data_IF_113432422735
#
_entry.id   IF_113432422735
#
_cell.length_a   1.000
_cell.length_b   1.000
_cell.length_c   1.000
_cell.angle_alpha   90.00
_cell.angle_beta   90.00
_cell.angle_gamma   90.00
#
_symmetry.space_group_name_H-M   'P 1'
#
loop_
_entity.id
_entity.type
_entity.pdbx_description
1 polymer ?
#
# COMPACT_ATOMS: atom_id res chain seq x y z
N UNK A 1 4.39 -0.58 8.48
CA UNK A 1 5.80 -0.05 8.54
C UNK A 1 6.24 -1.34 7.57
N UNK A 2 5.99 -2.40 7.38
CA UNK A 2 6.14 -4.00 6.52
C UNK A 2 6.38 -3.60 5.60
N UNK A 3 5.41 -2.94 4.67
CA UNK A 3 5.21 -2.41 3.18
C UNK A 3 5.79 -1.14 2.84
N UNK A 4 7.40 -0.95 3.63
CA UNK A 4 7.72 -0.39 3.50
C UNK A 4 8.56 -0.45 1.53
N UNK A 5 9.24 -1.69 1.78
CA UNK A 5 9.97 -2.40 0.79
C UNK A 5 8.89 -2.28 -0.83
N UNK A 6 8.04 -2.35 -0.33
CA UNK A 6 6.87 -2.31 -1.64
C UNK A 6 6.91 -0.16 -2.12
N UNK A 7 7.20 0.24 -1.45
CA UNK A 7 6.67 1.88 -1.71
C UNK A 7 7.89 2.84 -0.68
N UNK A 8 9.38 2.56 -0.73
CA UNK A 8 10.80 2.71 -0.10
C UNK A 8 10.64 4.66 0.28
N UNK A 9 10.07 5.38 -0.81
CA UNK A 9 10.27 6.31 -1.33
C UNK A 9 9.10 7.14 -0.57
N UNK A 10 7.75 6.55 -0.31
CA UNK A 10 6.42 6.98 -0.48
C UNK A 10 6.04 6.54 1.21
N UNK A 11 6.17 5.09 1.83
CA UNK A 11 5.61 4.29 3.35
C UNK A 11 6.55 5.37 4.37
N UNK A 12 8.04 5.01 4.14
CA UNK A 12 8.13 6.17 5.52
C UNK A 12 7.87 7.60 5.70
N UNK A 13 7.89 8.27 5.00
CA UNK A 13 7.38 9.93 5.01
C UNK A 13 5.91 9.81 5.31
N UNK A 14 5.46 9.01 4.66
CA UNK A 14 3.76 9.19 5.35
C UNK A 14 3.88 8.79 6.67
N UNK A 15 4.27 7.50 7.05
CA UNK A 15 4.39 7.01 8.52
C UNK A 15 5.12 8.33 9.36
N UNK A 16 5.97 8.99 8.80
CA UNK A 16 6.29 10.05 9.75
C UNK A 16 5.56 11.18 9.76
N UNK A 17 4.87 11.60 9.18
CA UNK A 17 3.69 12.17 9.02
C UNK A 17 2.60 11.68 10.12
N UNK A 18 2.01 10.66 10.13
CA UNK A 18 0.91 10.01 11.03
C UNK A 18 1.72 9.92 12.23
N UNK A 19 3.06 9.69 12.72
CA UNK A 19 3.34 10.23 13.91
C UNK A 19 3.27 11.33 14.73
N UNK A 20 3.85 12.32 13.44
CA UNK A 20 3.66 13.59 13.92
C UNK A 20 2.75 14.42 14.59
N UNK A 21 1.58 13.89 13.61
CA UNK A 21 -0.08 14.41 13.89
C UNK A 21 -0.31 13.93 15.14
N UNK A 22 0.27 12.33 15.24
CA UNK A 22 -0.05 11.60 16.48
C UNK A 22 0.58 12.48 18.13
N UNK A 23 1.62 12.83 17.94
CA UNK A 23 2.06 13.87 18.88
C UNK A 23 0.99 15.30 19.09
N UNK A 24 1.05 15.43 18.19
CA UNK A 24 0.47 17.30 18.11
C UNK A 24 -1.02 16.84 18.14
N UNK A 25 -1.96 16.04 17.98
CA UNK A 25 -3.49 15.57 17.85
C UNK A 25 -3.42 14.51 18.78
N UNK A 26 -3.19 14.16 19.68
CA UNK A 26 -3.29 12.86 20.50
C UNK A 26 -4.70 12.64 20.47
N UNK A 27 -5.88 12.99 20.60
CA UNK A 27 -6.97 12.76 20.56
C UNK A 27 -7.92 12.58 19.71
N UNK A 28 -7.43 13.30 18.34
CA UNK A 28 -7.92 13.29 17.15
C UNK A 28 -7.99 11.18 16.57
N UNK A 29 -8.93 10.69 16.22
CA UNK A 29 -8.64 9.96 15.23
C UNK A 29 -8.21 9.98 14.09
N UNK A 30 -7.38 8.93 13.90
CA UNK A 30 -6.46 9.08 12.27
C UNK A 30 -6.69 7.88 11.43
N UNK A 31 -7.42 7.94 10.21
CA UNK A 31 -7.31 6.77 9.22
C UNK A 31 -6.62 6.93 7.93
N UNK A 32 -5.77 6.27 7.76
CA UNK A 32 -5.09 5.35 6.38
C UNK A 32 -6.23 4.93 4.96
N UNK A 33 -6.27 5.54 4.42
CA UNK A 33 -6.53 5.91 2.72
C UNK A 33 -5.66 5.16 1.80
N UNK A 34 -5.59 3.95 1.64
CA UNK A 34 -4.27 2.83 0.76
C UNK A 34 -5.00 3.41 -0.98
N UNK A 35 -3.93 3.98 -1.37
CA UNK A 35 -4.02 4.24 -2.99
C UNK A 35 -4.16 2.99 -3.86
N UNK A 36 -3.83 1.15 -3.09
CA UNK A 36 -3.92 0.01 -3.54
C UNK A 36 -5.36 -0.49 -3.36
N UNK A 37 -6.46 0.20 -2.71
CA UNK A 37 -7.10 -0.70 -1.61
C UNK A 37 -8.51 -1.38 -2.73
N UNK A 38 -8.45 -0.16 -3.85
CA UNK A 38 -9.72 -0.44 -4.61
C UNK A 38 -9.27 -1.54 -5.69
N UNK A 39 -7.91 -1.32 -6.31
CA UNK A 39 -7.32 -2.63 -6.81
C UNK A 39 -7.04 -3.84 -6.33
N UNK A 40 -7.65 -4.34 -5.16
CA UNK A 40 -7.90 -5.33 -4.54
C UNK A 40 -8.98 -6.29 -5.08
N UNK A 41 -9.76 -5.62 -5.54
CA UNK A 41 -10.79 -6.60 -6.29
C UNK A 41 -10.46 -6.99 -8.21
N UNK A 42 -9.19 -6.21 -8.44
CA UNK A 42 -8.40 -7.55 -9.65
C UNK A 42 -8.50 -9.16 -9.40
N UNK A 43 -9.14 -9.69 -10.91
CA UNK A 43 -9.01 -10.85 -10.71
C UNK A 43 -7.40 -11.49 -10.58
N UNK A 44 -7.32 -12.88 -10.60
CA UNK A 44 -5.99 -13.48 -10.24
C UNK A 44 -5.39 -13.17 -11.97
N UNK A 45 -5.81 -13.51 -12.72
CA UNK A 45 -5.30 -13.31 -14.16
C UNK A 45 -4.85 -11.37 -14.62
N UNK A 46 -5.38 -10.68 -13.87
CA UNK A 46 -4.93 -9.20 -14.08
C UNK A 46 -3.92 -8.62 -12.99
N UNK A 47 -4.05 -9.52 -11.50
CA UNK A 47 -2.88 -8.67 -11.15
C UNK A 47 -0.96 -9.93 -10.79
N UNK A 48 -1.56 -11.01 -11.38
CA UNK A 48 -0.30 -12.23 -11.41
C UNK A 48 0.34 -11.53 -12.33
N UNK A 49 1.83 -11.56 -12.58
CA UNK A 49 2.79 -11.53 -13.33
C UNK A 49 3.21 -12.87 -14.16
N UNK A 50 3.74 -12.84 -15.57
CA UNK A 50 4.42 -14.19 -16.01
C UNK A 50 5.44 -14.35 -15.25
N UNK A 51 5.80 -14.63 -14.20
CA UNK A 51 7.06 -14.72 -13.66
C UNK A 51 6.92 -15.78 -12.86
N UNK A 52 8.37 -16.65 -12.42
CA UNK A 52 8.21 -17.43 -11.40
C UNK A 52 6.97 -17.82 -10.13
N UNK A 53 6.36 -18.44 -10.04
CA UNK A 53 4.96 -18.17 -9.16
C UNK A 53 5.33 -18.33 -7.82
N UNK A 54 7.14 -18.60 -7.56
CA UNK A 54 7.37 -18.40 -5.67
C UNK A 54 7.90 -16.48 -5.82
N UNK A 55 7.69 -15.62 -6.85
CA UNK A 55 8.34 -14.49 -6.49
C UNK A 55 6.87 -14.12 -5.76
N UNK A 56 5.27 -14.55 -5.71
CA UNK A 56 4.53 -14.07 -5.56
C UNK A 56 4.52 -14.39 -4.32
N UNK A 57 4.66 -16.08 -4.07
CA UNK A 57 4.80 -16.29 -2.76
C UNK A 57 5.57 -15.90 -1.75
N UNK A 58 6.65 -15.44 -1.82
CA UNK A 58 7.97 -15.42 -0.94
C UNK A 58 7.62 -13.71 -0.90
N UNK A 59 7.86 -13.38 -2.09
CA UNK A 59 8.24 -11.74 -1.95
C UNK A 59 6.54 -10.76 -2.51
N UNK A 60 5.63 -11.23 -2.50
CA UNK A 60 4.70 -10.75 -2.58
C UNK A 60 4.77 -9.86 -4.29
N UNK A 61 5.47 -10.32 -5.40
CA UNK A 61 5.68 -9.46 -6.35
C UNK A 61 3.92 -9.70 -7.30
N UNK A 62 3.50 -8.80 -7.34
CA UNK A 62 2.01 -9.11 -8.15
C UNK A 62 2.44 -7.64 -8.27
N UNK A 63 0.90 -6.89 -9.36
CA UNK A 63 0.48 -5.53 -9.77
C UNK A 63 -0.40 -5.47 -8.52
N UNK A 64 -0.01 -4.23 -7.74
CA UNK A 64 -1.15 -3.69 -6.37
C UNK A 64 -1.69 -2.77 -7.17
N UNK A 65 -1.88 -1.79 -8.15
CA UNK A 65 -2.19 -0.69 -8.40
C UNK A 65 -2.13 0.72 -7.79
N UNK A 66 -2.39 1.92 -8.09
CA UNK A 66 -2.17 2.93 -7.50
C UNK A 66 -3.39 4.31 -7.84
N UNK A 67 -3.43 5.01 -7.19
CA UNK A 67 -4.67 6.07 -7.51
C UNK A 67 -5.76 5.60 -7.49
N UNK A 68 -5.92 4.65 -6.99
CA UNK A 68 -7.42 3.80 -6.21
C UNK A 68 -8.36 4.74 -5.94
N UNK A 69 -8.33 6.05 -5.04
CA UNK A 69 -8.96 6.87 -4.51
C UNK A 69 -9.44 7.55 -5.58
N UNK A 70 -8.90 7.80 -7.00
CA UNK A 70 -9.19 9.11 -7.75
C UNK A 70 -10.12 8.09 -9.15
N UNK A 71 -9.91 6.35 -9.07
CA UNK A 71 -10.60 5.78 -10.19
C UNK A 71 -12.00 5.61 -9.68
N UNK A 72 -12.51 5.88 -8.27
CA UNK A 72 -13.31 5.48 -7.80
C UNK A 72 -14.58 6.74 -8.23
#
# INVERSE_FOLDING_TARGET
EECASLAPLHNPPNIQGIEACQAIMPNVPQVAVFDTAFHQTMPKEAYMYALPYEYYEDYGIRRYGFHGTSHK
#
